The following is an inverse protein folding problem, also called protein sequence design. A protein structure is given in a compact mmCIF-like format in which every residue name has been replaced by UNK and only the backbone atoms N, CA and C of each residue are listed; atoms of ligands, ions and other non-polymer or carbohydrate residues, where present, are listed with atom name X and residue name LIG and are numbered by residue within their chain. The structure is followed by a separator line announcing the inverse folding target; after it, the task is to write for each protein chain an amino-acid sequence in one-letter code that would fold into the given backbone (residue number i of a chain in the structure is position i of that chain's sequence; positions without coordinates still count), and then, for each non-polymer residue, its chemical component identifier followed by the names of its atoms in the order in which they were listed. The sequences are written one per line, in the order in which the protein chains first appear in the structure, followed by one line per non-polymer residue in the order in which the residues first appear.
data_IF_322063929300
#
_entry.id   IF_322063929300
#
_cell.length_a   1.000
_cell.length_b   1.000
_cell.length_c   1.000
_cell.angle_alpha   90.00
_cell.angle_beta   90.00
_cell.angle_gamma   90.00
#
_symmetry.space_group_name_H-M   'P 1'
#
loop_
_entity.id
_entity.type
_entity.pdbx_description
1 polymer ?
#
# COMPACT_ATOMS: atom_id res chain seq x y z
N UNK A 1 14.11 -31.28 -12.84
CA UNK A 1 13.56 -30.55 -14.15
C UNK A 1 13.27 -29.07 -13.10
N UNK A 2 14.57 -28.23 -13.50
CA UNK A 2 14.52 -27.07 -12.99
C UNK A 2 13.64 -25.90 -13.29
N UNK A 3 12.70 -25.02 -13.60
CA UNK A 3 12.35 -24.49 -13.91
C UNK A 3 12.55 -22.75 -13.49
N UNK A 4 13.42 -22.61 -13.87
CA UNK A 4 13.95 -21.40 -14.20
C UNK A 4 13.04 -19.89 -14.45
N UNK A 5 12.57 -19.24 -13.42
CA UNK A 5 11.79 -18.42 -13.77
C UNK A 5 12.43 -17.18 -14.97
N UNK A 6 12.14 -17.22 -15.44
CA UNK A 6 12.84 -15.83 -16.81
C UNK A 6 12.73 -14.69 -16.23
N UNK A 7 13.54 -13.74 -15.40
CA UNK A 7 13.46 -12.74 -15.16
C UNK A 7 13.43 -11.47 -16.44
N UNK A 8 12.50 -11.41 -17.12
CA UNK A 8 12.07 -10.37 -18.23
C UNK A 8 11.73 -8.93 -17.50
N UNK A 9 13.12 -8.60 -16.97
CA UNK A 9 13.08 -7.73 -16.89
C UNK A 9 12.87 -6.27 -18.08
N UNK A 10 11.96 -6.49 -18.87
CA UNK A 10 12.10 -5.55 -20.38
C UNK A 10 13.12 -4.25 -20.15
N UNK A 11 13.94 -4.60 -20.74
CA UNK A 11 14.89 -3.42 -20.95
C UNK A 11 13.99 -2.57 -21.91
N UNK A 12 13.40 -1.18 -21.76
CA UNK A 12 12.41 -0.29 -22.34
C UNK A 12 13.46 0.42 -23.07
N UNK A 13 13.65 0.81 -24.52
CA UNK A 13 14.48 1.49 -25.26
C UNK A 13 14.43 2.69 -24.45
N UNK A 14 15.58 2.68 -23.87
CA UNK A 14 16.23 4.02 -23.52
C UNK A 14 16.54 5.08 -24.52
N UNK A 15 16.80 4.62 -25.57
CA UNK A 15 17.72 5.24 -26.67
C UNK A 15 16.61 6.21 -27.69
N UNK A 16 15.18 5.78 -27.70
CA UNK A 16 14.38 6.65 -28.30
C UNK A 16 13.44 7.76 -27.75
N UNK A 17 13.80 7.92 -26.64
CA UNK A 17 13.12 9.01 -25.85
C UNK A 17 13.57 10.02 -24.91
N UNK A 18 15.26 9.64 -25.66
CA UNK A 18 16.10 11.22 -24.48
C UNK A 18 16.25 11.00 -23.13
N UNK A 19 15.99 10.23 -22.98
CA UNK A 19 15.69 9.78 -21.79
C UNK A 19 14.69 9.69 -20.64
N UNK A 20 13.85 10.37 -20.57
CA UNK A 20 12.77 10.61 -20.63
C UNK A 20 11.79 8.53 -20.22
N UNK A 21 11.35 8.81 -19.19
CA UNK A 21 10.41 7.79 -18.89
C UNK A 21 8.91 7.91 -19.14
N UNK A 22 8.31 7.55 -19.43
CA UNK A 22 6.04 7.63 -19.79
C UNK A 22 5.64 6.46 -19.17
N UNK A 23 4.78 7.16 -18.25
CA UNK A 23 3.32 6.02 -17.60
C UNK A 23 2.38 6.26 -18.10
N UNK A 24 1.53 5.46 -18.67
CA UNK A 24 0.15 5.65 -19.19
C UNK A 24 -0.89 4.42 -17.92
N UNK A 25 -1.75 5.57 -17.80
CA UNK A 25 -2.78 4.77 -16.60
C UNK A 25 -3.13 3.83 -17.06
N UNK A 26 -3.11 2.67 -18.45
CA UNK A 26 -3.16 1.19 -18.73
C UNK A 26 -2.28 0.47 -18.46
N UNK A 27 -1.19 0.85 -18.19
CA UNK A 27 0.36 0.25 -17.89
C UNK A 27 1.21 0.54 -16.93
N UNK A 28 0.33 0.62 -16.20
CA UNK A 28 0.80 0.19 -14.70
C UNK A 28 1.07 -1.10 -14.17
N UNK A 29 2.17 -1.31 -13.23
CA UNK A 29 2.34 -2.65 -12.92
C UNK A 29 1.83 -3.22 -11.77
N UNK A 30 1.21 -4.26 -11.44
CA UNK A 30 0.23 -4.63 -10.08
C UNK A 30 1.55 -4.09 -9.12
N UNK A 31 0.58 -3.56 -7.88
CA UNK A 31 1.42 -3.20 -6.77
C UNK A 31 2.01 -4.66 -6.05
N UNK A 32 3.12 -5.33 -5.85
CA UNK A 32 3.65 -6.79 -5.20
C UNK A 32 4.08 -5.56 -3.82
N UNK A 33 3.80 -5.98 -2.62
CA UNK A 33 4.32 -5.78 -1.46
C UNK A 33 5.81 -6.26 -1.41
N UNK A 34 7.20 -5.70 -1.53
CA UNK A 34 7.98 -6.63 -1.18
C UNK A 34 8.23 -7.14 0.24
N UNK A 35 9.31 -8.21 0.06
CA UNK A 35 9.44 -9.13 1.51
C UNK A 35 9.38 -8.08 2.71
N UNK A 36 8.28 -8.63 3.59
CA UNK A 36 8.50 -8.20 4.71
C UNK A 36 9.69 -8.77 5.95
N UNK A 37 10.38 -7.50 5.86
CA UNK A 37 11.32 -7.67 7.21
C UNK A 37 10.85 -7.59 8.56
N UNK A 38 10.98 -8.44 9.19
CA UNK A 38 10.19 -8.45 10.75
C UNK A 38 10.38 -6.69 11.26
N UNK A 39 9.65 -6.38 12.34
CA UNK A 39 9.51 -4.88 13.38
C UNK A 39 10.93 -5.49 14.10
N UNK A 40 11.87 -5.14 13.66
CA UNK A 40 12.98 -4.27 14.56
C UNK A 40 14.28 -4.47 13.87
N UNK A 41 15.04 -3.03 13.50
CA UNK A 41 16.39 -3.11 13.41
C UNK A 41 17.10 -4.51 12.87
N UNK A 42 17.59 -4.67 12.02
CA UNK A 42 18.80 -6.06 12.13
C UNK A 42 18.41 -7.68 12.29
N UNK A 43 17.82 -7.83 12.11
CA UNK A 43 17.95 -9.75 12.14
C UNK A 43 16.98 -10.02 13.59
N UNK A 44 16.01 -9.20 13.95
CA UNK A 44 15.33 -10.22 15.02
C UNK A 44 14.40 -10.99 14.49
N UNK A 45 13.70 -12.01 14.64
CA UNK A 45 12.74 -13.04 14.16
C UNK A 45 11.15 -11.80 14.39
N UNK A 46 10.21 -11.95 13.65
CA UNK A 46 9.10 -11.40 13.75
C UNK A 46 8.66 -11.48 14.74
N UNK A 47 7.71 -10.54 15.26
CA UNK A 47 6.95 -11.83 16.75
C UNK A 47 5.75 -12.79 16.54
N UNK A 48 5.22 -13.35 17.17
CA UNK A 48 4.78 -14.79 16.61
C UNK A 48 3.00 -13.90 16.46
N UNK A 49 3.16 -12.87 16.76
CA UNK A 49 1.37 -12.35 16.73
C UNK A 49 1.17 -11.62 15.35
N UNK A 50 2.56 -10.54 15.12
CA UNK A 50 3.12 -10.13 13.57
C UNK A 50 2.49 -11.89 12.82
N UNK A 51 3.71 -12.15 12.59
CA UNK A 51 3.31 -13.39 11.71
C UNK A 51 2.14 -13.99 11.42
N UNK A 52 1.14 -14.37 12.61
CA UNK A 52 -0.45 -15.08 12.56
C UNK A 52 -1.06 -14.06 11.87
N UNK A 53 -0.78 -12.78 12.41
CA UNK A 53 -1.75 -11.41 12.00
C UNK A 53 -1.58 -11.17 10.36
N UNK A 54 -0.32 -11.38 10.21
CA UNK A 54 -0.10 -11.19 8.61
C UNK A 54 -0.77 -11.98 7.64
N UNK A 55 -0.72 -13.28 8.12
CA UNK A 55 -1.59 -14.65 8.04
C UNK A 55 -3.04 -14.13 7.41
N UNK A 56 -3.86 -13.94 8.49
CA UNK A 56 -5.27 -13.51 8.97
C UNK A 56 -5.65 -12.86 7.68
N UNK A 57 -4.71 -11.22 7.55
CA UNK A 57 -5.26 -10.15 7.16
C UNK A 57 -5.01 -10.07 5.75
N UNK A 58 -3.91 -11.23 5.13
CA UNK A 58 -3.74 -11.37 4.09
C UNK A 58 -5.04 -12.14 3.21
N UNK A 59 -5.59 -13.00 4.65
CA UNK A 59 -6.76 -14.14 3.27
C UNK A 59 -7.98 -13.03 4.13
N UNK A 60 -8.10 -11.88 4.46
CA UNK A 60 -9.41 -11.27 4.61
C UNK A 60 -9.50 -10.14 4.15
N UNK A 61 -8.15 -9.37 3.74
CA UNK A 61 -8.11 -7.70 3.32
C UNK A 61 -8.55 -7.98 1.97
N UNK A 62 -8.79 -8.61 1.03
CA UNK A 62 -9.21 -8.88 -0.52
C UNK A 62 -10.74 -8.67 -0.93
N UNK A 63 -10.47 -7.59 -2.01
CA UNK A 63 -11.58 -7.00 -2.12
C UNK A 63 -11.84 -5.84 -1.49
N UNK A 64 -10.90 -5.06 -0.50
CA UNK A 64 -11.24 -3.84 0.42
C UNK A 64 -9.96 -2.85 -0.07
N UNK A 65 -8.93 -3.17 -0.41
CA UNK A 65 -7.89 -2.21 -1.22
C UNK A 65 -7.40 -2.71 -2.37
N UNK A 66 -6.80 -1.92 -3.43
CA UNK A 66 -5.98 -2.09 -4.44
C UNK A 66 -5.03 -0.77 -4.74
N UNK A 67 -4.13 -1.39 -5.57
CA UNK A 67 -2.91 -0.20 -5.56
C UNK A 67 -1.95 -1.28 -6.84
N UNK A 68 -1.80 0.21 -7.48
CA UNK A 68 -0.56 -0.07 -8.63
C UNK A 68 0.49 0.98 -8.78
N UNK A 69 1.77 0.31 -8.93
CA UNK A 69 3.02 0.88 -9.16
C UNK A 69 3.08 1.86 -10.56
N UNK A 70 3.51 3.10 -10.53
CA UNK A 70 3.27 3.88 -11.58
C UNK A 70 4.14 4.23 -12.24
N UNK A 71 5.85 4.12 -11.25
CA UNK A 71 6.90 4.67 -11.51
C UNK A 71 7.48 4.11 -10.32
N UNK A 72 9.03 3.26 -11.14
CA UNK A 72 9.82 3.00 -9.80
C UNK A 72 11.08 2.70 -10.31
N UNK A 73 11.77 3.61 -9.89
CA UNK A 73 13.66 4.02 -10.68
C UNK A 73 14.13 4.81 -9.32
N UNK A 74 15.04 4.11 -9.31
CA UNK A 74 16.41 4.46 -8.04
C UNK A 74 15.82 5.33 -6.97
N UNK A 75 15.75 6.58 -6.58
CA UNK A 75 15.00 7.71 -5.86
C UNK A 75 13.31 8.18 -5.87
N UNK A 76 12.87 7.22 -6.77
CA UNK A 76 11.82 7.69 -6.87
C UNK A 76 10.78 6.74 -7.05
N UNK A 77 9.63 6.44 -6.48
CA UNK A 77 8.68 5.37 -6.63
C UNK A 77 7.65 6.03 -6.26
N UNK A 78 6.06 5.52 -6.91
CA UNK A 78 5.52 6.27 -7.31
C UNK A 78 4.29 4.80 -7.20
N UNK A 79 3.45 4.69 -5.92
CA UNK A 79 2.10 4.21 -6.55
C UNK A 79 0.19 4.91 -6.22
N UNK A 80 -0.34 4.40 -6.97
CA UNK A 80 -1.68 4.68 -6.78
C UNK A 80 -2.38 3.81 -6.44
N UNK A 81 -3.31 3.84 -5.12
CA UNK A 81 -3.70 3.40 -4.26
C UNK A 81 -5.36 3.85 -4.21
N UNK A 82 -6.47 2.79 -4.06
CA UNK A 82 -7.76 2.79 -3.58
C UNK A 82 -8.09 1.92 -2.39
N UNK A 83 -8.08 2.63 -1.22
CA UNK A 83 -9.22 1.75 -0.05
C UNK A 83 -10.52 2.20 0.27
N UNK A 84 -11.11 1.09 0.63
CA UNK A 84 -12.68 0.99 0.10
C UNK A 84 -12.76 1.98 1.97
N UNK A 85 -13.78 2.21 1.87
CA UNK A 85 -14.32 2.96 3.57
C UNK A 85 -14.07 2.20 4.64
N UNK A 86 -13.44 2.90 5.48
CA UNK A 86 -13.18 1.95 7.02
C UNK A 86 -11.81 0.84 6.61
N UNK A 87 -11.41 0.82 5.28
CA UNK A 87 -10.16 -0.25 5.06
C UNK A 87 -9.52 -0.16 6.46
N UNK A 88 -9.50 -1.21 7.39
CA UNK A 88 -8.19 -1.09 8.80
C UNK A 88 -6.87 -1.39 8.50
N UNK A 89 -6.24 -0.70 7.39
CA UNK A 89 -4.71 -0.32 7.64
C UNK A 89 -3.82 -1.04 8.82
N UNK A 90 -2.97 -2.12 8.72
CA UNK A 90 -2.59 -2.23 10.47
C UNK A 90 -1.31 -1.20 10.19
N UNK A 91 -1.31 -0.59 11.90
CA UNK A 91 0.02 -0.16 12.44
C UNK A 91 1.58 -0.75 12.17
N UNK A 92 2.15 0.22 11.09
CA UNK A 92 3.30 0.19 10.47
C UNK A 92 4.10 0.99 10.52
N UNK A 93 5.55 1.32 10.11
CA UNK A 93 6.29 2.33 9.65
C UNK A 93 7.25 1.74 8.46
N UNK A 94 7.79 2.36 7.64
CA UNK A 94 8.54 2.37 6.73
C UNK A 94 9.90 2.55 7.18
N UNK A 95 11.13 2.25 6.53
CA UNK A 95 12.08 2.74 6.64
C UNK A 95 13.10 4.07 5.39
N UNK A 96 12.15 4.08 4.65
CA UNK A 96 12.23 5.21 3.87
C UNK A 96 11.05 6.18 3.84
N UNK A 97 11.42 7.78 3.69
CA UNK A 97 9.81 8.37 3.89
C UNK A 97 9.22 8.58 2.96
N UNK A 98 7.85 8.24 2.87
CA UNK A 98 6.84 8.62 1.68
C UNK A 98 5.75 9.81 2.12
N UNK A 99 5.47 9.86 0.99
CA UNK A 99 4.58 11.55 1.08
C UNK A 99 3.31 11.08 0.40
N UNK A 100 1.89 11.20 1.15
CA UNK A 100 0.92 10.64 0.57
C UNK A 100 -0.02 12.08 -0.20
N UNK A 101 -0.59 12.04 -1.39
CA UNK A 101 -1.71 12.93 -2.33
C UNK A 101 -2.98 12.43 -2.30
N UNK A 102 -3.52 13.17 -1.26
CA UNK A 102 -5.16 12.52 -1.64
C UNK A 102 -5.46 13.04 -2.58
N UNK A 103 -6.08 12.24 -3.86
CA UNK A 103 -6.89 12.09 -5.18
C UNK A 103 -8.53 12.50 -5.09
N UNK A 104 -8.96 11.76 -4.33
CA UNK A 104 -10.64 12.05 -3.90
C UNK A 104 -11.02 11.24 -2.77
N UNK A 105 -11.78 11.13 -2.25
CA UNK A 105 -12.22 10.60 -0.91
C UNK A 105 -11.68 11.28 0.36
N UNK A 106 -11.65 10.69 1.70
CA UNK A 106 -11.15 11.15 2.91
C UNK A 106 -10.23 10.05 3.18
N UNK A 107 -9.21 10.45 4.14
CA UNK A 107 -8.37 9.22 5.30
C UNK A 107 -8.33 10.13 6.57
N UNK A 108 -8.46 9.32 7.37
CA UNK A 108 -7.60 9.80 8.85
C UNK A 108 -6.60 9.42 8.97
N UNK A 109 -5.01 10.23 9.32
CA UNK A 109 -4.09 10.08 9.99
C UNK A 109 -3.71 10.50 11.19
N UNK A 110 -3.56 9.30 12.46
CA UNK A 110 -3.12 10.22 13.41
C UNK A 110 -4.62 11.00 13.62
N UNK A 111 -4.53 12.16 14.57
CA UNK A 111 -5.73 13.26 14.51
C UNK A 111 -6.16 13.81 13.24
N UNK A 112 -5.94 13.97 12.16
CA UNK A 112 -5.68 15.06 10.93
C UNK A 112 -6.69 13.93 10.18
N UNK A 113 -7.94 14.23 9.55
CA UNK A 113 -8.57 14.06 8.82
C UNK A 113 -8.27 15.00 7.02
N UNK A 114 -7.90 14.11 6.03
CA UNK A 114 -7.33 14.65 4.59
C UNK A 114 -8.79 14.16 4.14
N UNK A 115 -8.36 15.68 2.97
CA UNK A 115 -9.54 15.42 2.09
C UNK A 115 -8.69 15.51 0.84
N UNK A 116 -9.51 15.48 -0.53
CA UNK A 116 -8.99 16.05 -2.08
C UNK A 116 -8.20 17.29 -1.83
N UNK A 117 -7.00 16.41 -2.13
CA UNK A 117 -5.88 17.77 -2.31
C UNK A 117 -4.90 17.58 -1.22
N UNK A 118 -5.21 17.22 0.02
CA UNK A 118 -4.20 17.45 0.97
C UNK A 118 -3.58 16.15 0.92
N UNK A 119 -2.21 16.23 1.78
CA UNK A 119 -1.30 15.73 1.55
C UNK A 119 -0.35 15.28 3.11
N UNK A 120 -0.10 14.69 3.42
CA UNK A 120 1.42 14.19 4.45
C UNK A 120 2.54 13.62 3.90
N UNK A 121 3.46 13.92 4.60
CA UNK A 121 4.57 13.32 4.85
C UNK A 121 4.92 12.76 6.44
N UNK A 122 5.45 11.45 6.01
CA UNK A 122 5.63 10.46 7.01
C UNK A 122 7.25 10.04 6.61
N UNK A 123 8.02 10.91 7.81
CA UNK A 123 9.42 10.11 7.93
C UNK A 123 9.40 8.99 8.31
N UNK A 124 10.71 8.15 7.51
CA UNK A 124 11.09 6.65 7.99
C UNK A 124 11.14 6.77 9.65
N UNK A 125 10.60 5.36 9.60
CA UNK A 125 10.41 4.77 10.94
C UNK A 125 9.58 5.33 11.63
N UNK A 126 8.69 6.72 11.55
CA UNK A 126 7.49 6.77 12.32
C UNK A 126 6.36 5.90 12.07
N UNK A 127 5.71 5.52 12.97
CA UNK A 127 4.83 4.56 13.12
C UNK A 127 3.07 4.98 12.62
N UNK A 128 2.87 4.57 11.70
CA UNK A 128 1.11 5.57 10.97
C UNK A 128 0.11 4.14 10.55
N UNK A 129 -1.02 4.47 10.66
CA UNK A 129 -1.99 4.17 9.95
C UNK A 129 -2.72 4.73 9.26
N UNK A 130 -3.52 4.43 8.47
CA UNK A 130 -4.46 5.27 6.90
C UNK A 130 -5.73 4.81 7.46
N UNK A 131 -7.21 5.48 7.81
CA UNK A 131 -8.42 4.79 7.97
C UNK A 131 -9.29 5.69 6.92
N UNK A 132 -9.55 5.42 5.72
CA UNK A 132 -10.57 5.48 4.48
C UNK A 132 -11.82 5.81 5.39
N UNK A 133 -12.03 7.38 5.05
CA UNK A 133 -13.28 7.45 4.96
C UNK A 133 -14.85 6.74 5.19
N UNK A 134 -15.77 7.30 4.62
CA UNK A 134 -17.39 6.93 4.32
C UNK A 134 -17.24 6.82 2.64
N UNK A 135 -16.50 7.31 1.84
CA UNK A 135 -16.37 6.68 0.09
C UNK A 135 -14.95 6.25 -0.24
N UNK A 136 -14.34 5.67 1.05
CA UNK A 136 -12.62 5.65 0.87
C UNK A 136 -12.16 6.55 0.94
N UNK A 137 -10.77 6.42 0.30
CA UNK A 137 -10.44 7.39 -0.09
C UNK A 137 -9.02 6.52 -1.73
N UNK A 138 -8.68 7.02 -2.64
CA UNK A 138 -7.93 7.42 -3.70
C UNK A 138 -6.72 8.35 -3.28
N UNK A 139 -5.52 7.62 -3.34
CA UNK A 139 -4.22 8.55 -2.79
C UNK A 139 -2.68 8.26 -3.52
N UNK A 140 -1.46 8.87 -4.19
CA UNK A 140 -0.75 8.58 -4.67
C UNK A 140 -0.04 8.41 -3.60
N UNK A 141 1.10 7.70 -3.12
CA UNK A 141 2.06 6.96 -2.71
C UNK A 141 3.24 7.16 -3.19
N UNK A 142 4.21 8.49 -2.81
CA UNK A 142 5.52 8.87 -3.22
C UNK A 142 6.46 8.07 -2.51
N UNK A 143 7.40 7.72 -2.65
CA UNK A 143 8.31 7.46 -1.80
C UNK A 143 10.07 7.49 -2.41
N UNK A 144 10.76 8.04 -1.97
CA UNK A 144 12.31 8.02 -1.85
C UNK A 144 12.97 6.65 -2.62
N UNK A 145 12.60 5.68 -2.45
CA UNK A 145 12.91 4.45 -3.02
C UNK A 145 12.12 3.23 -3.47
N UNK A 146 12.75 2.76 -4.38
CA UNK A 146 11.43 1.28 -4.33
C UNK A 146 11.72 0.70 -3.65
N UNK A 147 12.90 0.10 -2.87
CA UNK A 147 13.50 -0.39 -1.98
C UNK A 147 13.13 -0.45 -0.56
N UNK A 148 12.26 -0.83 -0.07
CA UNK A 148 11.52 0.07 1.35
C UNK A 148 11.23 -1.35 2.19
N UNK A 149 11.64 -1.60 3.88
CA UNK A 149 10.61 -2.53 4.79
C UNK A 149 9.91 -2.23 5.46
N UNK A 150 8.76 -2.61 5.48
CA UNK A 150 7.79 -2.52 6.35
C UNK A 150 7.72 -3.33 7.72
N UNK A 151 7.24 -2.44 8.87
CA UNK A 151 7.80 -2.41 10.34
C UNK A 151 6.49 -2.58 10.81
N UNK A 152 5.39 -3.69 11.15
CA UNK A 152 4.67 -3.98 11.49
C UNK A 152 4.21 -3.98 13.29
N UNK A 153 3.60 -3.26 14.06
CA UNK A 153 3.45 -2.94 15.20
C UNK A 153 2.82 -4.27 15.94
N UNK A 154 1.59 -4.23 15.79
CA UNK A 154 0.84 -5.02 16.02
C UNK A 154 1.18 -6.34 16.95
N UNK A 155 1.71 -6.50 18.39
CA UNK A 155 2.17 -7.66 18.96
C UNK A 155 1.22 -8.26 19.62
N UNK A 156 0.20 -7.83 19.44
CA UNK A 156 -0.93 -8.70 20.17
C UNK A 156 -1.74 -9.74 19.01
N UNK A 157 -2.60 -10.64 19.53
CA UNK A 157 -3.08 -11.65 18.91
C UNK A 157 -4.75 -10.76 18.63
N UNK A 158 -5.57 -10.05 19.66
CA UNK A 158 -6.58 -9.83 19.63
C UNK A 158 -6.24 -8.27 18.69
N UNK A 159 -5.34 -8.11 18.70
CA UNK A 159 -5.16 -7.02 17.56
C UNK A 159 -5.56 -7.20 15.72
N UNK A 160 -4.78 -8.34 15.93
CA UNK A 160 -4.91 -8.60 14.36
C UNK A 160 -6.12 -9.45 14.67
N UNK A 161 -7.63 -10.25 15.71
CA UNK A 161 -8.66 -10.67 15.30
C UNK A 161 -9.21 -9.44 15.19
N UNK A 162 -9.31 -8.19 16.07
CA UNK A 162 -9.86 -7.10 15.56
C UNK A 162 -9.98 -6.55 14.29
N UNK A 163 -9.23 -6.48 13.50
CA UNK A 163 -8.45 -6.07 11.94
C UNK A 163 -9.50 -7.20 11.22
N UNK A 164 -9.08 -8.59 11.47
CA UNK A 164 -9.29 -9.40 11.02
C UNK A 164 -11.08 -9.79 10.74
N UNK A 165 -11.73 -9.31 11.71
CA UNK A 165 -13.25 -9.23 11.83
C UNK A 165 -13.81 -8.14 11.08
N UNK A 166 -13.15 -6.71 11.55
CA UNK A 166 -13.76 -5.66 10.46
C UNK A 166 -13.27 -6.15 8.74
N UNK A 167 -12.38 -6.38 8.65
CA UNK A 167 -12.27 -6.99 7.10
C UNK A 167 -13.10 -7.61 6.60
N UNK A 168 -13.51 -8.95 7.73
CA UNK A 168 -14.53 -9.62 7.13
C UNK A 168 -16.07 -9.13 7.09
N UNK A 169 -16.68 -8.30 7.97
CA UNK A 169 -17.62 -7.62 8.07
C UNK A 169 -17.51 -6.38 6.90
N UNK A 170 -17.15 -6.26 6.83
CA UNK A 170 -16.76 -5.07 5.48
C UNK A 170 -17.31 -5.53 4.44
N UNK A 171 -16.99 -7.13 3.81
CA UNK A 171 -17.11 -7.41 2.24
C UNK A 171 -18.56 -7.42 1.66
N UNK A 172 -19.97 -7.52 2.62
CA UNK A 172 -20.59 -6.83 1.06
C UNK A 172 -20.80 -5.54 0.87
N UNK A 173 -20.46 -5.01 1.81
CA UNK A 173 -20.27 -2.96 1.88
C UNK A 173 -19.26 -2.95 0.71
N UNK A 174 -18.04 -3.71 0.65
CA UNK A 174 -17.20 -3.22 -0.47
C UNK A 174 -17.36 -4.06 -1.84
N UNK A 175 -18.29 -4.84 -1.74
CA UNK A 175 -19.05 -5.64 -3.23
C UNK A 175 -19.93 -3.86 -3.95
N UNK A 176 -20.14 -3.55 -3.30
CA UNK A 176 -21.23 -2.38 -3.85
C UNK A 176 -20.31 -0.53 -4.46
N UNK A 177 -19.13 -0.73 -3.31
CA UNK A 177 -18.65 0.67 -3.42
C UNK A 177 -17.17 0.55 -4.70
N UNK A 178 -17.67 1.93 -5.44
CA UNK A 178 -16.87 2.03 -6.80
C UNK A 178 -16.00 3.23 -6.03
N UNK A 179 -14.62 3.31 -7.16
CA UNK A 179 -13.82 4.55 -6.88
C UNK A 179 -14.67 6.01 -7.16
N UNK A 180 -14.29 6.56 -5.68
CA UNK A 180 -14.42 8.03 -5.86
C UNK A 180 -14.47 8.84 -6.88
N UNK A 181 -13.22 8.60 -7.78
CA UNK A 181 -12.87 9.75 -8.72
C UNK A 181 -12.48 8.52 -9.90
N UNK A 182 -12.05 7.40 -9.81
CA UNK A 182 -11.59 6.62 -10.75
C UNK A 182 -9.97 7.14 -11.63
N UNK A 183 -9.31 7.77 -11.27
CA UNK A 183 -8.42 8.02 -11.87
C UNK A 183 -7.45 7.27 -12.60
N UNK A 184 -7.68 6.00 -12.18
CA UNK A 184 -6.25 5.08 -12.57
C UNK A 184 -7.69 4.14 -11.93
N UNK A 185 -8.24 3.08 -13.52
CA UNK A 185 -9.24 2.02 -13.36
C UNK A 185 -8.18 0.63 -12.45
N UNK A 186 -8.58 0.68 -10.83
CA UNK A 186 -7.96 -0.77 -10.81
C UNK A 186 -9.07 -1.28 -9.93
N UNK A 187 -8.80 -2.66 -9.60
CA UNK A 187 -9.95 -3.81 -9.12
C UNK A 187 -9.24 -3.86 -7.61
N UNK A 188 -9.80 -4.03 -6.86
CA UNK A 188 -9.23 -4.35 -5.66
C UNK A 188 -9.49 -6.06 -5.62
#
# INVERSE_FOLDING_TARGET
MTLEADDAMSKGDDAATGGYDFTRADQGMPHHPRKQRGAGGAEAEPHPAILRGLKLFGEAASGGAAAQTLFSRHNLHVSYAWFKSGFPLPLHSHDKDCYYLIIAGSTSVGSEVLGKGDGVFIPAGAPYTVTPGEDGVEFLEMRTSPDYDTHYRGRTDSYWDRIAATLRGSKERWAEEEQPYGLIPIAP
#
